data_IF_040625140150
#
_entry.id   IF_040625140150
#
_cell.length_a   1.000
_cell.length_b   1.000
_cell.length_c   1.000
_cell.angle_alpha   90.00
_cell.angle_beta   90.00
_cell.angle_gamma   90.00
#
_symmetry.space_group_name_H-M   'P 1'
#
loop_
_entity.id
_entity.type
_entity.pdbx_description
1 polymer ?
#
# COMPACT_ATOMS: atom_id res chain seq x y z
N UNK A 1 -9.26 7.46 3.38
CA UNK A 1 -10.29 6.80 2.84
C UNK A 1 -9.91 5.61 2.33
N UNK A 2 -10.45 4.95 2.65
CA UNK A 2 -9.69 3.39 2.26
C UNK A 2 -10.22 2.56 0.88
N UNK A 3 -9.25 2.29 -0.08
CA UNK A 3 -9.25 2.58 -1.63
C UNK A 3 -8.73 1.24 -2.03
N UNK A 4 -9.23 0.51 -3.26
CA UNK A 4 -7.84 0.01 -3.81
C UNK A 4 -7.76 0.72 -5.25
N UNK A 5 -8.26 1.93 -5.10
CA UNK A 5 -7.79 2.81 -6.42
C UNK A 5 -6.92 3.83 -6.10
N UNK A 6 -6.23 3.47 -6.94
CA UNK A 6 -4.75 3.90 -6.10
C UNK A 6 -4.78 5.34 -7.65
N UNK A 7 -5.40 6.12 -8.44
CA UNK A 7 -5.57 6.57 -9.05
C UNK A 7 -6.35 7.97 -8.37
N UNK A 8 -7.08 7.61 -7.31
CA UNK A 8 -7.99 8.62 -6.61
C UNK A 8 -7.35 8.56 -5.47
N UNK A 9 -6.60 7.66 -5.02
CA UNK A 9 -5.60 8.14 -3.78
C UNK A 9 -4.68 8.60 -3.84
N UNK A 10 -4.21 8.58 -4.82
CA UNK A 10 -2.61 9.77 -5.35
C UNK A 10 -3.30 11.41 -5.08
N UNK A 11 -4.34 11.17 -5.93
CA UNK A 11 -4.75 13.02 -6.26
C UNK A 11 -5.66 13.16 -4.80
N UNK A 12 -6.37 12.42 -3.80
CA UNK A 12 -7.45 12.98 -2.90
C UNK A 12 -6.81 12.96 -1.28
N UNK A 13 -5.85 12.26 -1.56
CA UNK A 13 -5.00 12.04 -0.13
C UNK A 13 -3.55 13.00 -0.03
N UNK A 14 -3.26 13.50 1.20
CA UNK A 14 -2.18 14.26 1.71
C UNK A 14 -1.34 12.83 2.22
N UNK A 15 -1.66 11.91 2.72
CA UNK A 15 -1.19 10.61 3.30
C UNK A 15 -1.63 9.19 2.98
N UNK A 16 -1.11 8.48 2.86
CA UNK A 16 -1.15 6.99 2.57
C UNK A 16 -0.39 6.25 3.17
N UNK A 17 -1.11 5.26 3.54
CA UNK A 17 -1.35 3.76 4.42
C UNK A 17 -1.16 3.07 3.86
N UNK A 18 -0.02 2.13 3.09
CA UNK A 18 -0.10 0.82 2.84
C UNK A 18 -0.30 -0.42 3.75
N UNK A 19 -1.16 -1.10 3.40
CA UNK A 19 -1.41 -2.57 4.04
C UNK A 19 -1.69 -3.51 3.32
N UNK A 20 -0.61 -4.50 3.98
CA UNK A 20 -0.40 -6.41 3.13
C UNK A 20 -1.20 -6.99 4.19
N UNK A 21 -1.32 -8.21 3.94
CA UNK A 21 -2.05 -9.41 4.70
C UNK A 21 -0.43 -10.38 5.11
N UNK A 22 -0.02 -10.79 6.38
CA UNK A 22 0.27 -12.06 6.33
C UNK A 22 -0.50 -13.33 6.70
N UNK A 23 -0.40 -14.91 6.43
CA UNK A 23 -0.58 -15.88 6.34
C UNK A 23 -0.20 -16.10 7.93
N UNK A 24 -1.25 -16.86 8.92
CA UNK A 24 -0.99 -16.92 10.38
C UNK A 24 -0.84 -18.67 10.42
N UNK A 25 0.15 -18.97 11.31
CA UNK A 25 0.20 -20.48 11.71
C UNK A 25 -1.18 -21.43 11.31
N UNK A 26 -2.28 -20.49 12.04
CA UNK A 26 -3.62 -21.44 12.38
C UNK A 26 -4.61 -21.17 10.82
N UNK A 27 -4.00 -20.25 10.01
CA UNK A 27 -4.40 -20.70 8.64
C UNK A 27 -5.59 -19.45 8.47
N UNK A 28 -5.28 -18.45 8.73
CA UNK A 28 -5.82 -16.95 9.31
C UNK A 28 -4.78 -16.31 8.11
N UNK A 29 -5.16 -15.01 8.18
CA UNK A 29 -4.65 -13.56 7.78
C UNK A 29 -4.67 -12.83 8.41
N UNK A 30 -3.51 -11.63 8.66
CA UNK A 30 -3.68 -10.82 9.37
C UNK A 30 -3.33 -9.37 8.55
N UNK A 31 -3.63 -8.50 8.75
CA UNK A 31 -3.46 -7.33 8.08
C UNK A 31 -2.27 -6.48 9.01
N UNK A 32 -1.18 -6.09 8.01
CA UNK A 32 -0.27 -5.49 8.52
C UNK A 32 -0.18 -3.94 8.08
N UNK A 33 0.80 -2.95 8.73
CA UNK A 33 1.07 -1.80 8.45
C UNK A 33 2.14 -2.24 7.04
N UNK A 34 2.27 -1.76 6.62
CA UNK A 34 3.28 -2.00 5.43
C UNK A 34 4.88 -0.80 5.61
N UNK A 35 3.95 0.38 5.17
CA UNK A 35 4.39 1.66 4.79
C UNK A 35 3.59 2.90 5.06
N UNK A 36 3.75 4.10 5.76
CA UNK A 36 3.01 5.45 6.08
C UNK A 36 3.96 6.65 5.89
N UNK A 37 3.44 7.39 4.58
CA UNK A 37 4.26 8.00 4.44
C UNK A 37 3.18 9.84 3.94
N UNK A 38 3.88 10.41 3.29
CA UNK A 38 3.11 11.71 2.47
C UNK A 38 2.83 10.59 0.72
N UNK A 39 1.61 10.63 0.57
CA UNK A 39 0.67 10.12 -0.87
C UNK A 39 2.02 10.44 -1.73
N UNK A 40 3.19 11.82 -1.94
CA UNK A 40 3.52 12.01 -2.95
C UNK A 40 5.05 10.85 -2.93
N UNK A 41 5.28 10.55 -1.92
CA UNK A 41 6.36 9.31 -1.99
C UNK A 41 5.66 8.02 -1.94
N UNK A 42 4.83 7.70 -1.31
CA UNK A 42 4.12 6.34 -1.20
C UNK A 42 4.34 5.99 -3.00
N UNK A 43 3.41 6.63 -3.82
CA UNK A 43 3.69 6.56 -5.03
C UNK A 43 4.56 7.02 -6.16
N UNK A 44 5.57 7.70 -5.83
CA UNK A 44 6.59 8.21 -6.74
C UNK A 44 7.79 7.09 -6.12
N UNK A 45 8.21 7.14 -5.27
CA UNK A 45 9.23 7.03 -4.24
C UNK A 45 8.98 5.80 -2.84
N UNK A 46 8.90 5.08 -3.35
CA UNK A 46 8.00 4.28 -1.94
C UNK A 46 9.45 3.61 -1.55
N UNK A 47 9.90 3.17 0.00
CA UNK A 47 10.69 2.78 0.57
C UNK A 47 10.57 1.60 0.54
N UNK A 48 9.71 0.71 0.92
CA UNK A 48 9.34 -0.72 0.70
C UNK A 48 9.20 -1.40 -0.71
N UNK A 49 9.78 -2.36 -1.18
CA UNK A 49 10.32 -3.10 -1.77
C UNK A 49 8.32 -3.89 -2.62
N UNK A 50 7.64 -4.26 -1.59
CA UNK A 50 5.80 -4.80 -1.59
C UNK A 50 5.65 -3.30 -1.82
N UNK A 51 5.04 -2.23 -1.25
CA UNK A 51 4.75 -0.96 -1.73
C UNK A 51 4.98 -0.65 -3.03
N UNK A 52 6.23 -0.64 -3.46
CA UNK A 52 6.70 -0.76 -4.93
C UNK A 52 5.63 -1.34 -5.76
N UNK A 53 5.91 -2.10 -6.01
CA UNK A 53 5.29 -3.64 -6.26
C UNK A 53 3.31 -3.17 -6.67
N UNK A 54 3.45 -3.01 -5.61
CA UNK A 54 2.06 -2.71 -5.64
C UNK A 54 1.28 -1.60 -6.18
N UNK A 55 1.96 -0.30 -6.33
CA UNK A 55 2.07 0.71 -6.86
C UNK A 55 2.26 1.24 -8.48
N UNK A 56 3.35 0.26 -8.98
CA UNK A 56 3.47 -0.03 -9.98
C UNK A 56 2.43 -0.80 -11.03
N UNK A 57 1.74 -1.47 -10.27
CA UNK A 57 0.49 -2.10 -11.58
C UNK A 57 1.47 -3.42 -11.38
N UNK A 58 2.18 -4.20 -10.93
CA UNK A 58 2.94 -5.75 -11.32
C UNK A 58 1.87 -6.50 -11.07
N UNK A 59 0.90 -6.13 -9.50
CA UNK A 59 -0.40 -7.10 -9.64
C UNK A 59 -1.45 -6.38 -10.02
N UNK A 60 -1.41 -7.09 -11.39
CA UNK A 60 -2.63 -7.19 -12.46
C UNK A 60 -3.03 -8.40 -12.70
#
# INVERSE_FOLDING_TARGET
IVTHNMQQASRVSDMTAFFNVEPTEKGGRIGYLVEYDRTEVIFQSPKEESTREYVSGRFG
#
